data_IF_106591871813
#
_entry.id   IF_106591871813
#
_cell.length_a   1.000
_cell.length_b   1.000
_cell.length_c   1.000
_cell.angle_alpha   90.00
_cell.angle_beta   90.00
_cell.angle_gamma   90.00
#
_symmetry.space_group_name_H-M   'P 1'
#
loop_
_entity.id
_entity.type
_entity.pdbx_description
1 polymer ?
#
# COMPACT_ATOMS: atom_id res chain seq x y z
N UNK A 1 -19.71 -51.21 -9.53
CA UNK A 1 -18.35 -50.45 -9.78
C UNK A 1 -18.80 -49.29 -10.86
N UNK A 2 -19.76 -49.72 -11.60
CA UNK A 2 -19.61 -48.65 -12.60
C UNK A 2 -20.58 -47.73 -12.64
N UNK A 3 -21.61 -47.32 -11.82
CA UNK A 3 -22.02 -46.32 -11.22
C UNK A 3 -21.43 -45.05 -10.02
N UNK A 4 -20.33 -45.53 -9.40
CA UNK A 4 -19.42 -45.12 -8.11
C UNK A 4 -18.05 -44.36 -9.33
N UNK A 5 -18.01 -44.70 -10.67
CA UNK A 5 -16.80 -44.10 -11.34
C UNK A 5 -17.35 -42.95 -12.54
N UNK A 6 -18.95 -43.00 -12.64
CA UNK A 6 -19.46 -42.04 -13.19
C UNK A 6 -19.29 -40.65 -12.51
N UNK A 7 -19.46 -41.01 -11.11
CA UNK A 7 -19.99 -39.48 -10.04
C UNK A 7 -18.95 -38.62 -9.66
N UNK A 8 -17.39 -39.81 -10.05
CA UNK A 8 -16.42 -39.26 -9.89
C UNK A 8 -15.51 -38.88 -11.34
N UNK A 9 -16.27 -38.83 -12.82
CA UNK A 9 -15.71 -38.50 -13.44
C UNK A 9 -16.26 -36.97 -13.76
N UNK A 10 -17.03 -36.69 -13.25
CA UNK A 10 -18.70 -35.38 -13.12
C UNK A 10 -17.66 -34.69 -12.35
N UNK A 11 -16.94 -35.15 -10.69
CA UNK A 11 -16.74 -34.08 -10.21
C UNK A 11 -15.27 -33.70 -10.57
N UNK A 12 -14.38 -34.11 -11.35
CA UNK A 12 -13.40 -33.89 -12.19
C UNK A 12 -13.27 -32.81 -13.31
N UNK A 13 -15.01 -33.33 -13.91
CA UNK A 13 -14.60 -31.88 -14.70
C UNK A 13 -15.33 -30.54 -14.50
N UNK A 14 -15.68 -30.57 -13.45
CA UNK A 14 -16.50 -29.19 -12.37
C UNK A 14 -14.93 -28.30 -12.03
N UNK A 15 -14.13 -29.04 -11.65
CA UNK A 15 -12.88 -28.31 -10.90
C UNK A 15 -11.83 -27.60 -12.18
N UNK A 16 -11.83 -27.99 -13.65
CA UNK A 16 -11.31 -27.07 -14.66
C UNK A 16 -12.48 -25.45 -14.84
N UNK A 17 -11.86 -24.91 -14.71
CA UNK A 17 -12.02 -23.00 -14.83
C UNK A 17 -12.30 -22.30 -13.79
N UNK A 18 -11.23 -22.47 -12.53
CA UNK A 18 -11.67 -21.49 -12.19
C UNK A 18 -10.35 -20.29 -12.67
N UNK A 19 -11.58 -19.21 -12.98
CA UNK A 19 -9.95 -18.15 -13.87
C UNK A 19 -9.34 -18.05 -12.32
N UNK A 20 -8.34 -18.15 -11.86
CA UNK A 20 -6.92 -17.93 -11.54
C UNK A 20 -6.74 -16.32 -12.00
N UNK A 21 -7.15 -15.78 -11.12
CA UNK A 21 -6.40 -14.04 -11.36
C UNK A 21 -5.13 -14.22 -11.12
N UNK A 22 -3.78 -14.93 -12.12
CA UNK A 22 -2.81 -14.18 -11.80
C UNK A 22 -2.50 -12.81 -11.34
N UNK A 23 -2.45 -12.23 -10.28
CA UNK A 23 -1.71 -11.61 -9.81
C UNK A 23 -0.46 -11.46 -10.99
N UNK A 24 -0.23 -10.59 -11.31
CA UNK A 24 0.75 -9.83 -12.30
C UNK A 24 1.81 -9.64 -11.50
N UNK A 25 3.40 -11.09 -11.74
CA UNK A 25 4.56 -10.76 -10.77
C UNK A 25 4.81 -9.18 -10.65
N UNK A 26 5.11 -8.98 -9.56
CA UNK A 26 5.81 -7.46 -9.17
C UNK A 26 6.42 -7.07 -10.02
N UNK A 27 6.83 -6.25 -10.61
CA UNK A 27 8.14 -5.56 -11.60
C UNK A 27 9.30 -5.81 -10.71
N UNK A 28 9.97 -5.55 -10.96
CA UNK A 28 11.70 -5.08 -10.67
C UNK A 28 11.57 -4.17 -9.70
N UNK A 29 10.81 -2.83 -10.07
CA UNK A 29 10.91 -1.54 -9.81
C UNK A 29 9.93 -1.35 -8.61
N UNK A 30 8.43 -2.17 -8.60
CA UNK A 30 8.29 -2.66 -7.45
C UNK A 30 9.11 -3.39 -6.53
N UNK A 31 9.14 -4.25 -6.62
CA UNK A 31 10.29 -5.18 -5.48
C UNK A 31 11.49 -4.33 -5.02
N UNK A 32 11.96 -3.45 -5.71
CA UNK A 32 12.93 -2.84 -5.15
C UNK A 32 12.82 -1.50 -4.18
N UNK A 33 11.18 -1.17 -4.43
CA UNK A 33 10.25 0.07 -3.38
C UNK A 33 9.63 -0.82 -2.57
N UNK A 34 9.46 -2.49 -2.73
CA UNK A 34 9.27 -3.11 -1.31
C UNK A 34 10.37 -3.22 -0.41
N UNK A 35 11.62 -3.26 -1.26
CA UNK A 35 12.73 -3.52 -0.65
C UNK A 35 13.29 -1.99 0.33
N UNK A 36 12.98 -1.04 -0.04
CA UNK A 36 12.97 0.12 0.40
C UNK A 36 14.07 1.05 -0.66
N UNK A 37 14.80 0.30 -1.59
CA UNK A 37 15.62 0.77 -2.52
C UNK A 37 15.07 1.66 -3.70
N UNK A 38 14.12 1.78 -3.64
CA UNK A 38 13.75 2.97 -4.33
C UNK A 38 12.03 3.78 -3.81
N UNK A 39 11.97 5.11 -4.07
CA UNK A 39 11.26 5.62 -4.11
C UNK A 39 9.87 6.06 -5.19
N UNK A 40 10.51 5.97 -6.19
CA UNK A 40 9.61 6.63 -7.35
C UNK A 40 9.95 8.13 -7.36
N UNK A 41 8.64 8.80 -8.25
CA UNK A 41 9.30 10.35 -7.98
C UNK A 41 8.19 11.07 -7.18
N UNK A 42 8.14 12.21 -7.12
CA UNK A 42 7.59 12.87 -5.77
C UNK A 42 5.59 12.19 -5.73
N UNK A 43 5.42 11.52 -6.25
CA UNK A 43 4.08 10.71 -6.19
C UNK A 43 4.13 8.93 -6.37
N UNK A 44 5.40 9.01 -6.11
CA UNK A 44 5.75 7.20 -6.00
C UNK A 44 5.74 6.63 -7.13
N UNK A 45 5.40 7.03 -8.61
CA UNK A 45 5.51 6.54 -9.58
C UNK A 45 6.95 6.38 -9.90
N UNK A 46 7.32 4.59 -10.27
CA UNK A 46 8.69 4.44 -10.83
C UNK A 46 8.91 4.94 -12.39
N UNK A 47 7.69 4.96 -13.13
CA UNK A 47 8.38 5.65 -14.48
C UNK A 47 9.21 4.93 -15.23
N UNK A 48 9.25 3.17 -14.95
CA UNK A 48 9.84 2.27 -15.65
C UNK A 48 10.37 2.33 -17.49
N UNK A 49 9.26 2.90 -17.60
CA UNK A 49 9.32 3.66 -19.51
C UNK A 49 9.92 4.54 -19.69
N UNK A 50 10.40 5.49 -18.75
CA UNK A 50 11.55 6.43 -18.99
C UNK A 50 13.01 6.63 -19.17
N UNK A 51 13.90 6.88 -19.77
CA UNK A 51 14.92 7.13 -19.90
C UNK A 51 15.87 7.40 -18.13
N UNK A 52 16.92 6.50 -18.38
CA UNK A 52 17.37 7.05 -16.71
C UNK A 52 18.69 8.81 -16.88
N UNK A 53 18.38 9.08 -15.98
CA UNK A 53 19.47 10.45 -15.99
C UNK A 53 20.62 9.90 -15.21
N UNK A 54 21.63 10.73 -15.41
CA UNK A 54 22.83 10.83 -14.83
C UNK A 54 22.71 11.10 -13.03
N UNK A 55 21.86 11.99 -13.11
CA UNK A 55 21.62 12.55 -11.70
C UNK A 55 20.92 11.48 -10.80
N UNK A 56 19.78 10.88 -11.57
CA UNK A 56 18.89 9.41 -10.47
C UNK A 56 20.42 8.34 -10.39
N UNK A 57 20.95 7.80 -11.61
CA UNK A 57 21.90 7.05 -10.98
C UNK A 57 22.78 7.02 -10.26
N UNK A 58 23.59 8.78 -9.66
CA UNK A 58 23.63 9.00 -8.44
C UNK A 58 22.84 8.43 -7.48
N UNK A 59 21.73 8.52 -7.49
CA UNK A 59 21.07 8.48 -6.11
C UNK A 59 20.80 6.64 -6.25
N UNK A 60 20.79 6.05 -7.05
CA UNK A 60 21.03 4.69 -7.22
C UNK A 60 21.92 3.92 -6.71
N UNK A 61 23.28 4.63 -7.24
CA UNK A 61 24.38 4.04 -6.97
C UNK A 61 24.43 4.61 -5.04
N UNK A 62 24.23 5.61 -4.30
CA UNK A 62 24.41 6.04 -3.24
C UNK A 62 23.38 4.88 -2.23
N UNK A 63 22.15 4.43 -2.89
CA UNK A 63 21.26 3.39 -2.33
C UNK A 63 21.88 1.78 -1.99
N UNK A 64 22.70 1.81 -3.78
CA UNK A 64 23.22 0.06 -3.63
C UNK A 64 24.58 0.04 -3.25
N UNK A 65 25.02 1.35 -2.58
CA UNK A 65 26.27 1.37 -1.84
C UNK A 65 26.09 1.27 -0.40
N UNK A 66 24.83 1.60 0.54
CA UNK A 66 24.38 1.92 1.48
C UNK A 66 24.67 3.41 1.98
N UNK A 67 25.20 4.14 1.17
CA UNK A 67 25.45 5.39 1.54
C UNK A 67 24.37 6.74 1.05
N UNK A 68 23.23 6.60 1.23
CA UNK A 68 22.19 7.24 0.81
C UNK A 68 22.03 8.38 1.57
N UNK A 69 21.74 7.95 3.38
CA UNK A 69 22.05 9.45 3.97
C UNK A 69 22.88 10.24 4.10
N UNK A 70 23.74 9.85 4.19
CA UNK A 70 25.32 10.23 4.02
C UNK A 70 24.98 11.78 3.04
N UNK A 71 25.48 10.60 1.86
CA UNK A 71 24.71 11.46 0.71
C UNK A 71 23.77 12.67 0.35
N UNK A 72 22.53 12.12 1.47
CA UNK A 72 21.59 13.21 1.58
C UNK A 72 21.95 14.43 2.15
N UNK A 73 23.11 14.11 3.29
CA UNK A 73 23.36 15.08 4.28
C UNK A 73 24.31 15.61 4.47
N UNK A 74 25.03 15.66 2.67
CA UNK A 74 26.14 15.94 2.00
C UNK A 74 25.49 17.82 1.76
N UNK A 75 26.72 18.46 2.37
CA UNK A 75 26.57 20.23 2.01
C UNK A 75 27.47 20.66 0.99
N UNK A 76 28.78 19.41 0.61
CA UNK A 76 29.49 19.98 -0.06
C UNK A 76 29.31 20.56 -1.27
N UNK A 77 29.53 21.57 -2.08
CA UNK A 77 29.10 21.62 -3.59
C UNK A 77 30.11 20.76 -4.66
N UNK A 78 29.90 20.24 -5.95
CA UNK A 78 30.56 19.50 -6.53
C UNK A 78 31.53 20.47 -7.22
N UNK A 79 32.51 20.28 -7.91
CA UNK A 79 33.26 21.34 -8.90
C UNK A 79 32.29 21.69 -10.24
N UNK A 80 31.84 20.83 -10.22
CA UNK A 80 30.71 20.74 -11.81
C UNK A 80 30.14 22.67 -11.95
N UNK A 81 30.26 22.75 -13.08
CA UNK A 81 29.66 24.17 -13.20
C UNK A 81 28.11 24.43 -13.25
N UNK A 82 27.58 23.31 -13.52
CA UNK A 82 26.49 23.09 -14.41
C UNK A 82 25.20 22.32 -13.24
N UNK A 83 26.08 21.92 -12.15
CA UNK A 83 25.00 21.60 -10.88
C UNK A 83 24.27 22.82 -10.00
N UNK A 84 24.41 23.98 -9.99
CA UNK A 84 24.04 24.92 -9.66
C UNK A 84 22.11 25.58 -9.41
N UNK A 85 21.83 24.69 -8.42
CA UNK A 85 20.38 24.71 -8.21
C UNK A 85 19.72 23.34 -8.32
N UNK A 86 20.20 22.18 -9.33
CA UNK A 86 20.03 20.97 -9.18
C UNK A 86 19.63 20.23 -7.83
N UNK A 87 18.11 19.85 -8.05
CA UNK A 87 17.56 18.55 -6.84
C UNK A 87 18.83 17.64 -6.47
N UNK A 88 19.55 17.32 -7.26
CA UNK A 88 20.81 15.95 -7.27
C UNK A 88 22.02 16.21 -7.06
N UNK A 89 22.51 17.69 -7.07
CA UNK A 89 23.89 18.36 -6.56
C UNK A 89 24.53 17.54 -5.49
N UNK A 90 23.26 17.92 -4.75
CA UNK A 90 24.28 16.62 -2.81
C UNK A 90 24.50 15.39 -3.49
N UNK A 91 24.00 14.44 -4.15
CA UNK A 91 24.32 13.42 -4.57
C UNK A 91 25.22 13.21 -5.36
N UNK A 92 25.46 13.95 -6.88
CA UNK A 92 26.14 14.03 -7.56
C UNK A 92 27.99 14.87 -6.47
N UNK A 93 27.43 15.50 -5.84
CA UNK A 93 28.63 16.15 -5.24
C UNK A 93 29.38 15.04 -4.04
N UNK A 94 28.39 14.24 -3.83
CA UNK A 94 28.64 13.39 -3.09
C UNK A 94 29.57 12.31 -3.82
N UNK A 95 29.13 11.85 -5.19
CA UNK A 95 29.18 10.86 -5.50
C UNK A 95 30.94 10.97 -6.04
N UNK A 96 30.88 12.50 -6.32
CA UNK A 96 32.41 13.17 -6.70
C UNK A 96 33.52 13.21 -5.63
N UNK A 97 33.00 13.37 -4.65
CA UNK A 97 34.00 13.30 -3.32
C UNK A 97 34.30 12.05 -2.85
N UNK A 98 33.21 11.01 -3.35
CA UNK A 98 33.70 10.08 -3.08
C UNK A 98 34.83 8.83 -3.81
N UNK A 99 35.06 9.72 -5.33
CA UNK A 99 35.63 9.46 -6.30
C UNK A 99 34.39 8.57 -7.14
N UNK A 100 33.31 8.27 -7.07
CA UNK A 100 32.41 7.19 -7.83
C UNK A 100 32.47 7.88 -9.35
N UNK A 101 31.91 9.20 -9.32
CA UNK A 101 31.73 9.69 -10.86
C UNK A 101 32.33 10.69 -11.77
N UNK A 102 32.62 10.86 -12.42
CA UNK A 102 33.46 11.84 -13.28
C UNK A 102 32.64 12.53 -14.31
N UNK A 103 33.00 13.60 -14.24
CA UNK A 103 32.41 14.91 -15.45
C UNK A 103 32.61 14.38 -16.75
N UNK A 104 31.27 14.94 -17.51
CA UNK A 104 31.51 14.53 -19.51
C UNK A 104 32.65 15.63 -20.53
N UNK A 105 33.24 16.42 -19.00
CA UNK A 105 34.53 17.21 -19.79
C UNK A 105 33.86 18.76 -20.06
N UNK A 106 34.94 20.20 -20.06
CA UNK A 106 34.53 20.95 -20.05
C UNK A 106 33.27 21.35 -18.59
N UNK A 107 34.39 20.97 -17.18
CA UNK A 107 33.82 21.24 -15.96
C UNK A 107 32.46 20.86 -15.52
N UNK A 108 31.76 19.99 -16.44
CA UNK A 108 30.26 19.50 -16.60
C UNK A 108 30.06 18.42 -16.12
N UNK A 109 28.94 17.89 -15.58
CA UNK A 109 28.13 16.76 -15.25
C UNK A 109 27.12 16.27 -16.37
N UNK A 110 26.98 16.98 -16.53
CA UNK A 110 25.41 16.78 -17.40
C UNK A 110 24.41 15.89 -16.62
N UNK A 111 24.08 16.90 -15.98
CA UNK A 111 22.98 16.00 -14.78
C UNK A 111 21.53 15.29 -15.20
N UNK A 112 21.10 15.85 -16.47
CA UNK A 112 19.45 15.46 -16.98
C UNK A 112 19.99 14.59 -18.70
N UNK A 113 21.49 14.52 -18.63
CA UNK A 113 21.90 13.84 -20.04
C UNK A 113 21.47 12.09 -19.51
N UNK A 114 20.50 11.72 -20.39
CA UNK A 114 20.64 9.80 -20.63
C UNK A 114 21.45 9.59 -20.28
N UNK A 115 21.77 8.08 -19.67
CA UNK A 115 22.56 7.00 -19.15
C UNK A 115 22.79 5.73 -20.66
N UNK A 116 23.44 5.46 -20.84
CA UNK A 116 23.61 4.33 -21.75
C UNK A 116 24.00 3.01 -20.96
N UNK A 117 24.08 1.66 -21.33
CA UNK A 117 24.05 0.44 -20.55
C UNK A 117 25.53 0.30 -20.11
N UNK A 118 26.24 0.81 -20.56
CA UNK A 118 27.86 0.71 -20.76
C UNK A 118 28.05 1.27 -19.40
N UNK A 119 27.90 2.65 -19.24
CA UNK A 119 28.06 3.57 -17.93
C UNK A 119 27.02 2.68 -16.67
N UNK A 120 26.13 2.64 -17.11
CA UNK A 120 25.50 1.81 -16.14
C UNK A 120 26.31 0.54 -15.39
N UNK A 121 26.69 -0.40 -16.11
CA UNK A 121 27.70 -1.17 -16.05
C UNK A 121 28.79 -0.82 -15.47
N UNK A 122 29.41 0.33 -15.13
CA UNK A 122 30.33 0.75 -14.83
C UNK A 122 30.07 1.20 -12.68
N UNK A 123 28.79 1.56 -12.38
CA UNK A 123 28.12 1.68 -11.20
C UNK A 123 27.90 1.09 -10.77
N UNK A 124 27.45 -0.33 -11.25
CA UNK A 124 26.72 -1.63 -10.54
C UNK A 124 27.63 -2.57 -10.17
N UNK A 125 29.44 -2.33 -10.93
CA UNK A 125 30.50 -3.32 -10.85
C UNK A 125 31.03 -2.35 -9.66
N UNK A 126 30.93 -1.21 -9.53
CA UNK A 126 31.46 0.08 -8.56
C UNK A 126 31.04 -0.68 -7.07
N UNK A 127 29.55 -0.81 -7.02
CA UNK A 127 28.63 -1.27 -5.72
C UNK A 127 29.08 -2.50 -5.35
N UNK A 128 29.74 -3.52 -6.42
CA UNK A 128 29.99 -4.79 -6.05
C UNK A 128 31.28 -4.85 -5.50
N UNK A 129 32.21 -3.87 -5.81
CA UNK A 129 33.48 -3.52 -4.75
C UNK A 129 34.47 -3.72 -6.25
N UNK A 130 34.34 -3.90 -7.47
CA UNK A 130 34.91 -3.75 -8.33
C UNK A 130 35.38 -2.41 -8.38
N UNK A 131 36.89 -2.01 -9.14
CA UNK A 131 37.30 -0.96 -9.55
C UNK A 131 38.21 -0.61 -10.81
N UNK A 132 37.74 0.27 -11.59
CA UNK A 132 38.81 0.58 -12.52
C UNK A 132 40.09 1.21 -12.02
N UNK A 133 41.06 1.16 -13.25
CA UNK A 133 41.05 0.33 -14.14
C UNK A 133 41.75 -1.31 -13.68
N UNK A 134 41.57 -1.56 -12.65
CA UNK A 134 42.32 -3.25 -12.54
C UNK A 134 41.61 -3.95 -12.34
N UNK A 135 40.41 -4.05 -12.35
CA UNK A 135 39.18 -4.89 -12.60
C UNK A 135 38.29 -5.37 -13.89
N UNK A 136 38.16 -3.66 -14.11
CA UNK A 136 37.89 -3.76 -15.71
C UNK A 136 38.05 -2.00 -16.17
N UNK A 137 38.00 -1.53 -17.33
CA UNK A 137 38.08 -0.59 -18.21
C UNK A 137 36.58 -0.04 -19.04
N UNK A 138 36.64 0.96 -18.76
CA UNK A 138 35.60 1.53 -18.97
C UNK A 138 34.86 0.99 -20.23
N UNK A 139 35.58 0.66 -21.33
CA UNK A 139 34.74 -0.17 -22.68
C UNK A 139 34.93 -1.44 -22.37
N UNK A 140 35.61 -1.85 -21.01
CA UNK A 140 35.37 -3.17 -20.83
C UNK A 140 33.95 -3.57 -19.50
N UNK A 141 33.20 -2.68 -19.21
CA UNK A 141 32.41 -2.58 -18.27
C UNK A 141 31.26 -3.39 -17.99
N UNK A 142 30.45 -3.37 -19.45
CA UNK A 142 29.30 -4.19 -20.00
C UNK A 142 29.73 -5.32 -20.13
N UNK A 143 31.29 -5.96 -20.62
CA UNK A 143 31.49 -7.72 -20.88
C UNK A 143 31.53 -8.12 -19.68
N UNK A 144 32.45 -7.26 -18.60
CA UNK A 144 32.64 -7.55 -17.17
C UNK A 144 31.16 -7.79 -16.07
N UNK A 145 30.26 -7.06 -16.53
CA UNK A 145 28.84 -6.93 -15.79
C UNK A 145 28.01 -7.90 -16.28
N UNK A 146 28.13 -8.62 -17.83
CA UNK A 146 27.63 -9.97 -18.22
C UNK A 146 27.93 -10.84 -18.07
N UNK A 147 29.35 -10.71 -17.12
CA UNK A 147 30.06 -12.64 -17.15
C UNK A 147 29.92 -12.47 -15.44
N UNK A 148 29.35 -11.28 -14.52
CA UNK A 148 28.72 -12.03 -13.20
C UNK A 148 26.92 -11.73 -13.52
N UNK A 149 26.44 -11.84 -14.53
CA UNK A 149 25.39 -12.24 -14.42
C UNK A 149 24.39 -11.18 -14.34
N UNK A 150 24.77 -9.90 -14.23
CA UNK A 150 23.95 -8.50 -14.12
C UNK A 150 22.68 -8.01 -15.25
N UNK A 151 23.04 -8.85 -16.38
CA UNK A 151 21.85 -8.63 -17.39
C UNK A 151 21.17 -9.81 -17.76
N UNK A 152 20.79 -10.98 -16.73
CA UNK A 152 20.54 -12.16 -16.87
C UNK A 152 18.97 -11.73 -17.15
N UNK A 153 18.16 -12.17 -18.19
CA UNK A 153 16.75 -12.01 -18.98
C UNK A 153 16.65 -10.63 -19.72
N UNK A 154 17.50 -10.11 -19.55
CA UNK A 154 17.81 -8.68 -20.60
C UNK A 154 18.14 -8.86 -22.03
N UNK A 155 17.74 -8.06 -22.91
CA UNK A 155 18.44 -8.30 -24.21
C UNK A 155 18.40 -6.84 -24.96
N UNK A 156 19.74 -6.05 -23.89
CA UNK A 156 20.55 -4.72 -23.92
C UNK A 156 22.08 -4.61 -24.50
N UNK A 157 22.16 -4.18 -25.43
CA UNK A 157 23.39 -3.61 -25.92
C UNK A 157 24.09 -2.65 -24.85
N UNK A 158 25.72 -2.82 -24.99
CA UNK A 158 26.46 -1.59 -24.45
C UNK A 158 26.15 -0.14 -24.60
N UNK A 159 26.08 0.09 -26.05
CA UNK A 159 25.37 1.38 -26.54
C UNK A 159 24.03 1.78 -26.61
N UNK A 160 23.19 1.23 -25.76
CA UNK A 160 22.06 1.41 -25.73
C UNK A 160 21.41 2.41 -24.60
N UNK A 161 20.87 3.18 -24.85
CA UNK A 161 20.62 4.44 -23.54
C UNK A 161 19.42 3.24 -22.79
N UNK A 162 19.16 3.01 -21.54
CA UNK A 162 18.77 2.80 -20.51
C UNK A 162 17.58 3.12 -19.88
N UNK A 163 16.37 2.58 -20.01
CA UNK A 163 15.00 2.66 -19.01
C UNK A 163 15.24 2.61 -17.83
N UNK A 164 14.41 2.80 -17.22
CA UNK A 164 14.67 2.70 -15.65
C UNK A 164 13.87 1.15 -15.40
N UNK A 165 13.39 0.76 -15.92
CA UNK A 165 12.75 -0.56 -15.95
C UNK A 165 14.12 -1.47 -15.89
N UNK A 166 14.64 -1.03 -17.29
CA UNK A 166 15.79 -2.28 -17.59
C UNK A 166 16.90 -1.92 -16.34
N UNK A 167 16.82 -1.04 -15.90
CA UNK A 167 18.26 -0.64 -14.96
C UNK A 167 17.45 -1.34 -13.71
N UNK A 168 16.33 -1.45 -13.52
CA UNK A 168 15.60 -2.31 -11.94
C UNK A 168 16.11 -3.74 -11.87
N UNK A 169 15.86 -4.49 -13.15
CA UNK A 169 16.38 -5.75 -13.89
C UNK A 169 17.77 -5.34 -12.93
N UNK A 170 18.39 -5.00 -13.69
CA UNK A 170 20.16 -4.76 -13.45
C UNK A 170 20.45 -4.78 -11.78
N UNK A 171 19.38 -3.64 -11.62
CA UNK A 171 19.81 -4.00 -9.46
C UNK A 171 19.81 -4.85 -8.50
N UNK A 172 18.20 -5.39 -9.29
CA UNK A 172 17.92 -7.03 -8.77
C UNK A 172 18.92 -8.43 -8.80
N UNK A 173 19.46 -8.08 -10.63
CA UNK A 173 20.65 -8.95 -10.79
C UNK A 173 21.60 -8.55 -10.05
N UNK A 174 22.24 -7.37 -9.53
CA UNK A 174 23.25 -7.05 -8.52
C UNK A 174 23.37 -7.46 -7.11
N UNK A 175 21.67 -7.37 -6.73
CA UNK A 175 21.47 -7.39 -5.06
C UNK A 175 21.98 -8.64 -4.79
N UNK A 176 21.42 -9.57 -5.94
CA UNK A 176 21.68 -11.13 -5.90
C UNK A 176 22.76 -11.51 -5.90
N UNK A 177 23.92 -10.65 -6.71
CA UNK A 177 25.32 -10.86 -7.25
C UNK A 177 26.25 -10.92 -5.76
N UNK A 178 27.34 -11.44 -5.85
CA UNK A 178 28.29 -11.82 -4.74
C UNK A 178 29.58 -10.38 -4.65
N UNK A 179 29.17 -9.76 -3.41
CA UNK A 179 30.40 -8.75 -3.18
C UNK A 179 31.89 -9.28 -3.93
N UNK A 180 32.57 -8.61 -5.00
CA UNK A 180 34.02 -9.08 -5.38
C UNK A 180 34.73 -9.65 -4.19
N UNK A 181 35.33 -10.93 -3.76
CA UNK A 181 36.23 -11.65 -2.91
C UNK A 181 35.26 -11.86 -1.66
N UNK A 182 34.25 -11.47 -1.88
CA UNK A 182 33.11 -12.00 -0.59
C UNK A 182 32.39 -13.08 -0.55
N UNK A 183 31.78 -13.74 0.43
CA UNK A 183 31.04 -14.75 0.64
C UNK A 183 29.54 -14.22 0.68
N UNK A 184 29.15 -12.83 0.48
CA UNK A 184 28.10 -12.68 0.66
C UNK A 184 27.57 -11.55 -0.36
N UNK A 185 26.20 -11.89 -0.72
CA UNK A 185 26.07 -10.87 -2.22
C UNK A 185 25.64 -9.32 -1.46
N UNK A 186 25.07 -8.60 -2.59
CA UNK A 186 25.65 -6.90 -2.06
C UNK A 186 23.95 -6.83 -1.60
N UNK A 187 22.74 -8.02 -1.40
CA UNK A 187 21.44 -7.78 -0.74
C UNK A 187 22.34 -8.01 0.77
N UNK A 188 22.55 -9.58 0.93
CA UNK A 188 23.81 -9.41 2.29
C UNK A 188 24.75 -8.41 2.95
N UNK A 189 25.14 -7.68 1.78
CA UNK A 189 25.94 -6.67 2.36
C UNK A 189 24.86 -5.45 3.36
N UNK A 190 23.99 -5.51 2.24
CA UNK A 190 22.71 -4.03 2.36
C UNK A 190 22.20 -4.35 3.77
N UNK A 191 21.76 -5.63 4.08
CA UNK A 191 21.23 -6.24 5.08
C UNK A 191 21.87 -6.39 6.69
N UNK A 192 23.35 -6.82 5.74
CA UNK A 192 24.29 -6.92 7.26
C UNK A 192 24.49 -5.12 7.72
N UNK A 193 24.37 -4.50 6.24
CA UNK A 193 24.46 -2.47 6.73
C UNK A 193 22.87 -2.72 7.47
N UNK A 194 21.73 -3.27 7.50
CA UNK A 194 20.55 -2.98 8.17
C UNK A 194 20.74 -3.15 9.70
N UNK A 195 21.71 -4.12 10.11
CA UNK A 195 22.17 -4.61 11.80
C UNK A 195 23.47 -3.14 12.04
N UNK A 196 23.63 -2.58 11.12
CA UNK A 196 23.92 -0.72 11.44
C UNK A 196 23.30 0.62 10.69
N UNK A 197 22.43 0.31 9.99
CA UNK A 197 21.72 1.83 9.80
C UNK A 197 21.22 2.20 11.72
N UNK A 198 21.92 3.45 11.57
CA UNK A 198 21.13 4.01 12.90
C UNK A 198 19.80 3.55 12.54
N UNK A 199 19.53 2.94 13.78
CA UNK A 199 17.89 3.06 14.37
C UNK A 199 18.09 4.28 14.12
N UNK A 200 16.75 5.25 13.26
CA UNK A 200 16.70 6.72 13.72
C UNK A 200 16.20 6.85 14.83
N UNK A 201 16.48 7.30 15.46
CA UNK A 201 16.07 7.61 16.94
C UNK A 201 14.39 7.92 17.11
N UNK A 202 14.08 8.32 16.42
CA UNK A 202 12.48 8.23 15.98
C UNK A 202 12.24 6.60 16.14
N UNK A 203 11.12 6.41 17.00
CA UNK A 203 10.02 5.43 17.75
C UNK A 203 9.13 6.14 17.40
N UNK A 204 8.22 4.91 17.25
CA UNK A 204 6.49 5.28 17.87
C UNK A 204 6.25 4.46 19.54
N UNK A 205 6.34 5.49 20.43
CA UNK A 205 6.97 5.46 21.83
C UNK A 205 4.93 4.62 22.51
N UNK A 206 3.79 4.67 21.85
CA UNK A 206 2.59 4.44 22.16
C UNK A 206 1.57 4.43 21.36
N UNK A 207 1.01 3.96 21.41
CA UNK A 207 -0.32 4.23 20.28
C UNK A 207 -1.86 4.01 20.93
N UNK A 208 -2.48 4.71 21.06
CA UNK A 208 -3.77 4.65 21.55
C UNK A 208 -5.23 4.50 20.42
N UNK A 209 -6.16 3.51 21.10
CA UNK A 209 -7.28 4.13 20.48
C UNK A 209 -8.13 5.11 21.10
N UNK A 210 -9.32 5.80 20.29
CA UNK A 210 -10.30 6.37 21.04
C UNK A 210 -11.55 6.60 19.72
N UNK A 211 -12.77 5.86 20.25
CA UNK A 211 -13.56 5.69 18.90
C UNK A 211 -13.25 5.74 17.69
N UNK A 212 -13.06 6.40 16.90
CA UNK A 212 -12.84 6.31 15.39
C UNK A 212 -11.33 6.94 15.07
N UNK A 213 -10.52 7.16 16.53
CA UNK A 213 -9.16 7.84 16.26
C UNK A 213 -8.19 6.70 16.54
N UNK A 214 -7.10 6.69 15.41
CA UNK A 214 -5.91 5.93 15.85
C UNK A 214 -5.05 7.33 16.61
N UNK A 215 -4.51 6.83 17.52
CA UNK A 215 -3.28 7.91 18.41
C UNK A 215 -1.78 7.69 18.69
N UNK A 216 -1.08 8.07 17.64
CA UNK A 216 0.03 7.56 17.31
C UNK A 216 1.02 8.97 17.97
N UNK A 217 1.96 8.32 19.23
CA UNK A 217 3.05 9.34 19.65
C UNK A 217 4.82 8.79 19.13
N UNK A 218 5.22 9.27 18.49
CA UNK A 218 6.47 9.64 17.91
C UNK A 218 7.18 10.15 19.12
N UNK A 219 8.73 9.64 19.32
CA UNK A 219 9.48 10.06 20.00
C UNK A 219 10.52 11.60 20.16
N UNK A 220 9.86 12.15 19.07
CA UNK A 220 10.30 13.30 18.33
C UNK A 220 9.30 13.83 17.40
N UNK A 221 9.33 15.58 17.16
CA UNK A 221 8.75 16.35 16.72
C UNK A 221 8.26 15.78 15.13
N UNK A 222 7.32 15.25 14.27
CA UNK A 222 7.05 15.11 12.76
C UNK A 222 7.18 16.63 12.17
N UNK A 223 7.70 15.67 10.69
CA UNK A 223 7.54 16.76 9.91
C UNK A 223 6.26 16.67 9.31
N UNK A 224 5.36 17.50 8.31
CA UNK A 224 4.08 17.30 8.02
C UNK A 224 3.94 16.14 6.68
N UNK A 225 5.01 15.60 6.75
CA UNK A 225 4.87 14.08 6.01
C UNK A 225 4.10 13.08 6.63
N UNK A 226 3.93 13.32 7.49
CA UNK A 226 2.84 12.47 8.95
C UNK A 226 1.83 13.08 9.15
N UNK A 227 1.40 13.54 7.99
CA UNK A 227 0.11 13.81 8.09
C UNK A 227 -0.51 12.88 6.08
N UNK A 228 0.07 12.55 5.50
CA UNK A 228 0.20 12.02 4.39
C UNK A 228 -0.66 10.67 4.64
N UNK A 229 -1.91 10.92 4.06
CA UNK A 229 -2.71 9.22 4.49
C UNK A 229 -1.90 8.43 3.90
N UNK A 230 -1.06 8.60 2.19
CA UNK A 230 -0.56 7.37 2.14
C UNK A 230 0.75 7.31 2.44
N UNK A 231 1.20 7.45 4.01
CA UNK A 231 2.13 6.57 4.44
C UNK A 231 1.22 5.87 5.78
N UNK A 232 0.08 5.71 5.70
CA UNK A 232 -0.22 4.57 6.35
C UNK A 232 -1.39 3.47 5.35
N UNK A 233 -1.73 2.42 6.21
CA UNK A 233 -2.15 1.49 5.62
C UNK A 233 -2.62 0.45 6.71
N UNK A 234 -4.22 0.41 6.84
CA UNK A 234 -4.88 -0.25 7.80
C UNK A 234 -5.04 -2.11 7.63
N UNK A 235 -4.65 -3.09 7.82
CA UNK A 235 -4.72 -4.15 7.57
C UNK A 235 -4.25 -4.23 6.17
N UNK A 236 -3.24 -3.53 5.58
CA UNK A 236 -2.38 -3.46 4.37
C UNK A 236 -3.37 -2.66 3.45
N UNK A 237 -4.15 -2.28 3.43
CA UNK A 237 -5.31 -1.26 2.56
C UNK A 237 -5.28 -0.29 2.77
N UNK A 238 -4.93 0.95 1.95
CA UNK A 238 -5.25 2.17 1.83
C UNK A 238 -6.13 2.61 2.79
N UNK A 239 -5.90 3.67 3.63
CA UNK A 239 -6.63 4.45 4.91
C UNK A 239 -8.53 4.68 4.24
N UNK A 240 -9.27 4.67 4.68
CA UNK A 240 -10.80 4.53 4.25
C UNK A 240 -11.05 6.07 3.69
N UNK A 241 -11.37 6.75 2.75
CA UNK A 241 -12.27 8.06 1.90
C UNK A 241 -12.61 8.63 2.80
N UNK A 242 -11.86 10.10 3.37
CA UNK A 242 -12.63 10.73 3.99
C UNK A 242 -11.55 10.89 5.45
N UNK A 243 -10.76 10.01 5.70
CA UNK A 243 -9.99 9.76 6.85
C UNK A 243 -9.26 11.59 7.15
N UNK A 244 -8.87 11.92 8.37
CA UNK A 244 -8.64 13.17 8.47
C UNK A 244 -7.17 12.66 9.20
N UNK A 245 -6.24 13.19 8.72
CA UNK A 245 -4.78 13.09 10.10
C UNK A 245 -4.32 14.71 10.81
N UNK A 246 -4.09 15.36 11.76
CA UNK A 246 -4.06 16.05 12.28
C UNK A 246 -2.88 16.02 13.81
N UNK A 247 -2.07 16.93 13.20
CA UNK A 247 -1.23 16.77 15.12
C UNK A 247 -2.13 17.21 16.25
N UNK A 248 -1.91 16.67 17.73
CA UNK A 248 -2.96 16.67 18.25
C UNK A 248 -2.54 18.23 18.96
N UNK A 249 -1.53 18.52 18.96
CA UNK A 249 -0.69 20.36 19.09
C UNK A 249 0.26 20.52 18.79
N UNK A 250 0.51 21.63 19.04
CA UNK A 250 2.00 22.71 18.20
C UNK A 250 3.32 21.76 18.83
N UNK A 251 3.60 20.34 19.37
CA UNK A 251 4.56 19.70 19.54
C UNK A 251 4.88 18.85 18.60
N UNK A 252 3.84 18.49 17.88
CA UNK A 252 3.38 17.82 16.50
C UNK A 252 4.35 16.20 17.15
N UNK A 253 4.71 15.90 17.68
CA UNK A 253 4.83 14.26 18.39
C UNK A 253 3.76 13.13 18.00
N UNK A 254 2.64 13.88 18.46
CA UNK A 254 1.23 12.50 18.42
C UNK A 254 0.51 13.19 16.87
N UNK A 255 0.53 12.14 16.30
CA UNK A 255 -0.41 12.10 15.13
C UNK A 255 -1.43 11.65 15.30
N UNK A 256 -2.83 12.17 15.34
CA UNK A 256 -4.24 11.92 15.12
C UNK A 256 -5.06 11.23 13.96
N UNK A 257 -5.35 9.71 13.33
CA UNK A 257 -5.58 9.72 12.30
C UNK A 257 -7.23 9.26 12.55
N UNK A 258 -8.10 10.30 12.17
CA UNK A 258 -9.90 10.41 12.29
C UNK A 258 -10.16 9.49 11.35
N UNK A 259 -10.65 7.99 11.36
CA UNK A 259 -11.20 7.44 10.23
C UNK A 259 -12.89 8.20 10.38
N UNK A 260 -13.35 8.10 9.15
CA UNK A 260 -14.89 8.50 8.87
C UNK A 260 -15.65 7.30 9.62
N UNK A 261 -17.11 7.83 10.10
CA UNK A 261 -17.74 6.82 10.40
C UNK A 261 -18.41 6.26 9.06
N UNK A 262 -19.43 4.90 10.05
CA UNK A 262 -18.71 3.45 8.66
C UNK A 262 -17.65 3.18 8.05
N UNK A 263 -16.47 3.17 8.44
CA UNK A 263 -15.21 2.80 7.79
C UNK A 263 -15.08 1.51 8.53
N UNK A 264 -15.63 1.17 9.73
CA UNK A 264 -14.75 0.01 10.67
C UNK A 264 -15.70 -0.72 10.52
N UNK A 265 -16.31 -2.01 9.62
CA UNK A 265 -16.89 -2.68 10.09
C UNK A 265 -17.49 -4.04 10.99
N UNK A 266 -16.24 -3.61 11.65
CA UNK A 266 -16.51 -4.67 12.85
C UNK A 266 -15.44 -4.93 14.26
N UNK A 267 -16.32 -4.57 15.26
CA UNK A 267 -14.77 -4.48 16.47
C UNK A 267 -13.59 -5.66 16.22
N UNK A 268 -12.50 -5.38 16.00
CA UNK A 268 -11.32 -6.49 16.22
C UNK A 268 -10.08 -5.70 16.10
N UNK A 269 -9.03 -6.67 16.44
CA UNK A 269 -7.57 -5.56 16.21
C UNK A 269 -7.05 -5.84 14.73
N UNK A 270 -6.43 -4.39 14.46
CA UNK A 270 -6.38 -4.00 12.53
C UNK A 270 -4.48 -4.05 13.74
N UNK A 271 -3.97 -4.44 12.20
CA UNK A 271 -2.65 -3.69 11.68
C UNK A 271 -2.06 -2.61 11.21
N UNK A 272 -2.13 -1.74 11.93
CA UNK A 272 -1.13 -0.08 11.11
C UNK A 272 0.02 -0.96 10.49
N UNK A 273 0.34 -0.07 9.24
CA UNK A 273 1.48 -0.14 8.83
C UNK A 273 1.56 1.36 8.38
N UNK A 274 2.74 1.70 8.84
CA UNK A 274 3.32 2.89 8.51
C UNK A 274 4.90 3.07 7.85
N UNK A 275 4.25 3.75 7.27
CA UNK A 275 5.62 4.10 5.94
C UNK A 275 7.09 4.17 6.20
N UNK A 276 7.97 3.63 5.57
CA UNK A 276 9.40 3.86 5.77
C UNK A 276 10.07 5.43 5.75
N UNK A 277 8.71 5.76 4.57
CA UNK A 277 8.87 7.57 4.16
C UNK A 277 9.00 8.46 5.36
N UNK A 278 7.70 8.45 6.10
CA UNK A 278 7.52 9.33 7.79
C UNK A 278 9.17 9.53 8.12
N UNK A 279 9.08 11.07 8.27
CA UNK A 279 10.55 11.46 9.40
C UNK A 279 9.79 12.81 10.19
N UNK A 280 10.69 12.63 11.25
CA UNK A 280 10.96 14.01 11.77
C UNK A 280 11.50 15.15 11.47
N UNK A 281 10.86 16.06 11.98
CA UNK A 281 10.99 17.50 11.50
C UNK A 281 12.41 17.96 11.54
N UNK A 282 13.57 17.18 11.97
CA UNK A 282 14.84 17.29 12.08
C UNK A 282 15.65 16.21 10.82
N UNK A 283 14.52 15.25 10.15
CA UNK A 283 15.00 14.58 9.28
C UNK A 283 15.18 12.91 9.79
N UNK A 284 15.04 12.51 10.33
CA UNK A 284 15.27 11.32 11.01
C UNK A 284 14.76 10.48 10.50
N UNK A 285 14.43 8.84 10.19
CA UNK A 285 13.23 8.06 9.74
C UNK A 285 12.81 7.19 10.82
N UNK A 286 11.70 7.06 10.69
CA UNK A 286 10.93 5.78 11.45
C UNK A 286 11.81 4.49 11.58
N UNK A 287 12.24 4.04 12.90
CA UNK A 287 12.75 2.84 13.47
C UNK A 287 11.87 1.86 12.57
N UNK A 288 12.96 0.19 11.75
CA UNK A 288 11.85 -0.39 11.56
C UNK A 288 11.41 -1.15 12.15
N UNK A 289 11.52 -1.53 13.13
CA UNK A 289 10.68 -2.31 14.21
C UNK A 289 9.25 -1.29 14.69
N UNK A 290 9.39 -0.28 13.98
CA UNK A 290 7.93 0.38 14.69
C UNK A 290 6.99 0.39 13.43
N UNK A 291 7.78 0.43 12.30
CA UNK A 291 6.66 0.69 10.90
C UNK A 291 5.56 -0.20 11.21
N UNK A 292 5.24 -1.56 11.61
CA UNK A 292 4.06 -2.21 12.27
C UNK A 292 3.65 -2.02 13.52
N UNK A 293 2.43 -1.44 13.81
CA UNK A 293 1.49 -1.23 15.15
C UNK A 293 0.48 -2.01 15.42
N UNK A 294 -0.19 -2.69 15.93
CA UNK A 294 -1.09 -2.99 16.27
C UNK A 294 -1.99 -2.33 17.17
N UNK A 295 -3.50 -2.03 16.32
CA UNK A 295 -4.47 -1.24 16.69
C UNK A 295 -5.43 -1.80 17.19
N UNK A 296 -5.35 -2.13 18.89
CA UNK A 296 -6.88 -2.27 19.22
C UNK A 296 -7.64 -1.68 19.98
N UNK A 297 -8.95 -2.01 20.10
CA UNK A 297 -10.12 -1.17 20.34
C UNK A 297 -10.82 -0.31 19.57
N UNK A 298 -10.29 -0.43 17.64
CA UNK A 298 -11.12 0.56 17.27
C UNK A 298 -12.72 -0.52 17.03
N UNK A 299 -13.55 0.00 17.24
CA UNK A 299 -14.99 -0.36 17.48
C UNK A 299 -15.74 -0.37 15.94
N UNK A 300 -16.62 -1.23 15.99
CA UNK A 300 -17.55 -1.25 14.86
C UNK A 300 -18.31 -0.03 14.95
N UNK A 301 -18.19 1.01 13.86
CA UNK A 301 -19.25 2.03 13.51
C UNK A 301 -19.68 2.43 12.35
N UNK A 302 -20.33 0.83 11.84
CA UNK A 302 -21.04 1.28 10.80
C UNK A 302 -22.51 0.54 10.70
N UNK A 303 -23.35 1.52 10.21
CA UNK A 303 -24.72 1.55 10.96
C UNK A 303 -25.27 0.36 9.71
N UNK A 304 -26.57 -0.76 10.74
CA UNK A 304 -27.07 -1.80 9.96
C UNK A 304 -28.25 -0.42 8.98
N UNK A 305 -28.33 -1.24 7.92
CA UNK A 305 -29.04 -0.86 7.07
C UNK A 305 -30.15 -1.79 5.70
N UNK A 306 -31.52 -1.71 5.09
CA UNK A 306 -31.87 -2.61 4.59
C UNK A 306 -31.43 -3.03 3.28
N UNK A 307 -30.24 -3.79 3.24
CA UNK A 307 -29.47 -4.28 1.65
C UNK A 307 -30.98 -4.67 1.30
N UNK A 308 -32.03 -4.93 1.22
CA UNK A 308 -32.83 -5.79 0.23
C UNK A 308 -34.00 -6.40 0.80
N UNK A 309 -34.96 -6.49 -0.04
CA UNK A 309 -35.99 -6.73 0.92
C UNK A 309 -37.26 -8.47 -0.51
N UNK A 310 -37.49 -9.19 0.46
CA UNK A 310 -37.95 -10.02 -0.99
C UNK A 310 -39.39 -10.71 -0.48
N UNK A 311 -40.65 -10.80 -1.50
CA UNK A 311 -41.70 -11.36 -1.37
C UNK A 311 -41.75 -12.68 -1.29
N UNK A 312 -41.73 -13.36 -0.50
CA UNK A 312 -41.54 -14.52 -0.39
C UNK A 312 -43.38 -15.40 -0.67
N UNK A 313 -44.22 -14.78 0.00
CA UNK A 313 -45.76 -15.07 -0.81
C UNK A 313 -46.79 -13.90 -0.35
N UNK A 314 -47.82 -13.68 -0.35
CA UNK A 314 -48.75 -12.51 -0.04
C UNK A 314 -48.81 -11.85 1.52
N UNK A 315 -48.21 -12.51 2.22
CA UNK A 315 -48.12 -12.30 3.89
C UNK A 315 -47.08 -12.21 4.22
N UNK A 316 -45.79 -12.37 3.55
CA UNK A 316 -44.74 -12.54 4.29
C UNK A 316 -43.44 -11.92 3.15
N UNK A 317 -42.99 -10.92 3.87
CA UNK A 317 -41.28 -10.18 3.54
C UNK A 317 -40.24 -10.81 4.16
N UNK A 318 -39.06 -11.35 3.59
CA UNK A 318 -37.76 -11.17 3.92
C UNK A 318 -36.82 -9.90 3.64
N UNK A 319 -36.27 -9.45 4.67
CA UNK A 319 -34.97 -8.02 5.06
C UNK A 319 -34.14 -8.79 5.44
N UNK A 320 -33.41 -8.34 4.42
CA UNK A 320 -31.71 -8.46 4.48
C UNK A 320 -31.15 -7.75 4.54
N UNK A 321 -30.12 -7.07 5.83
CA UNK A 321 -29.47 -6.36 6.31
C UNK A 321 -28.17 -6.34 5.63
N UNK A 322 -27.16 -5.60 5.71
CA UNK A 322 -25.89 -5.52 5.32
C UNK A 322 -25.07 -6.10 6.54
N UNK A 323 -25.29 -6.45 7.63
CA UNK A 323 -24.53 -7.09 8.62
C UNK A 323 -25.63 -7.83 9.79
N UNK A 324 -24.90 -8.16 10.65
CA UNK A 324 -25.77 -8.69 11.89
C UNK A 324 -26.36 -7.66 12.90
N UNK A 325 -27.79 -8.44 13.56
CA UNK A 325 -28.27 -7.27 14.24
C UNK A 325 -28.15 -8.19 15.88
N UNK A 326 -28.35 -7.43 16.50
CA UNK A 326 -28.37 -7.77 18.29
C UNK A 326 -29.90 -7.19 18.53
N UNK A 327 -30.62 -6.76 17.99
CA UNK A 327 -31.79 -6.24 18.46
C UNK A 327 -32.79 -5.66 17.19
N UNK A 328 -33.64 -6.44 17.05
CA UNK A 328 -34.92 -6.17 15.76
C UNK A 328 -36.30 -5.20 16.22
N UNK A 329 -36.53 -4.56 16.11
CA UNK A 329 -37.74 -3.84 16.15
C UNK A 329 -38.32 -3.28 15.43
N UNK A 330 -39.72 -3.88 15.42
CA UNK A 330 -41.05 -3.60 14.11
C UNK A 330 -41.40 -1.87 14.05
N UNK A 331 -41.06 -1.23 15.48
CA UNK A 331 -41.56 0.55 15.31
C UNK A 331 -40.06 1.01 14.24
N UNK A 332 -39.28 0.46 14.00
CA UNK A 332 -38.64 0.99 13.74
C UNK A 332 -39.15 1.08 11.55
N UNK A 333 -40.13 0.25 11.35
CA UNK A 333 -40.19 -0.39 10.03
C UNK A 333 -41.46 -0.14 9.68
N UNK A 334 -41.38 0.34 7.97
CA UNK A 334 -42.91 0.83 7.49
C UNK A 334 -43.03 -0.13 6.29
N UNK A 335 -44.16 -0.67 6.26
CA UNK A 335 -44.24 -1.39 4.84
C UNK A 335 -45.26 -0.84 4.00
N UNK A 336 -44.94 -0.59 2.56
CA UNK A 336 -46.14 0.13 1.58
C UNK A 336 -46.43 -1.21 0.60
N UNK A 337 -47.82 -1.18 0.05
CA UNK A 337 -48.35 -1.84 -1.19
C UNK A 337 -49.22 -0.49 -1.89
N UNK A 338 -48.32 -0.11 -2.68
CA UNK A 338 -48.94 0.77 -4.14
C UNK A 338 -48.24 1.93 -3.55
N UNK A 339 -47.39 2.45 -2.23
CA UNK A 339 -47.45 3.84 -1.56
C UNK A 339 -48.35 3.85 -0.23
N UNK A 340 -49.38 2.72 -0.01
CA UNK A 340 -50.14 2.98 1.04
C UNK A 340 -49.62 2.02 2.21
N UNK A 341 -49.42 2.30 3.31
CA UNK A 341 -48.98 1.55 4.26
C UNK A 341 -49.89 0.34 4.67
N UNK A 342 -49.24 -0.70 5.58
CA UNK A 342 -49.83 -1.68 5.54
C UNK A 342 -49.16 -2.65 6.96
N UNK A 343 -50.41 -2.85 7.62
CA UNK A 343 -49.79 -3.68 9.07
C UNK A 343 -48.66 -4.66 9.10
N UNK A 344 -47.98 -4.31 10.02
CA UNK A 344 -46.85 -5.74 10.34
C UNK A 344 -47.40 -6.29 11.59
N UNK A 345 -47.65 -7.47 11.87
CA UNK A 345 -48.02 -8.58 13.01
C UNK A 345 -46.99 -9.17 13.37
N UNK A 346 -45.70 -9.20 13.18
CA UNK A 346 -45.11 -10.15 13.40
C UNK A 346 -43.48 -9.91 12.88
N UNK A 347 -42.28 -10.60 13.57
CA UNK A 347 -41.56 -10.84 12.63
C UNK A 347 -40.64 -12.26 13.40
N UNK A 348 -39.63 -12.84 12.41
CA UNK A 348 -39.15 -14.27 12.96
C UNK A 348 -37.74 -14.02 12.10
N UNK A 349 -36.47 -13.98 13.11
CA UNK A 349 -35.27 -14.33 12.63
C UNK A 349 -34.93 -15.64 11.92
N UNK A 350 -34.36 -15.20 10.85
CA UNK A 350 -34.42 -16.52 9.79
C UNK A 350 -32.81 -16.92 9.97
N UNK A 351 -32.16 -15.94 10.04
CA UNK A 351 -30.61 -15.79 10.17
C UNK A 351 -29.92 -14.24 11.12
N UNK A 352 -29.24 -14.28 11.47
CA UNK A 352 -28.94 -12.66 12.23
C UNK A 352 -28.84 -11.36 11.40
N UNK A 353 -28.56 -11.60 10.18
CA UNK A 353 -28.80 -10.37 9.37
C UNK A 353 -29.98 -10.45 8.17
N UNK A 354 -30.65 -11.25 8.72
CA UNK A 354 -32.23 -11.63 7.69
C UNK A 354 -33.01 -12.26 8.40
N UNK A 355 -34.38 -10.99 8.74
CA UNK A 355 -35.44 -10.85 9.49
C UNK A 355 -36.74 -11.26 8.47
N UNK A 356 -37.68 -12.17 8.59
CA UNK A 356 -39.03 -12.67 8.20
C UNK A 356 -40.04 -11.61 8.84
N UNK A 357 -40.55 -10.88 8.03
CA UNK A 357 -41.71 -10.32 8.67
C UNK A 357 -43.32 -10.45 8.10
N UNK A 358 -44.33 -10.57 8.82
CA UNK A 358 -45.56 -11.05 8.83
C UNK A 358 -46.35 -9.16 8.43
N UNK A 359 -46.72 -9.44 7.30
CA UNK A 359 -47.62 -8.39 7.18
C UNK A 359 -49.61 -8.77 6.47
N UNK A 360 -50.08 -7.74 6.62
CA UNK A 360 -51.17 -7.84 5.61
C UNK A 360 -51.47 -8.46 4.39
N UNK A 361 -52.60 -9.19 3.90
CA UNK A 361 -52.34 -9.89 2.93
C UNK A 361 -52.26 -8.73 1.54
N UNK A 362 -51.88 -9.03 0.53
CA UNK A 362 -51.45 -8.19 -0.51
C UNK A 362 -51.09 -9.13 -1.75
N UNK A 363 -51.55 -8.51 -2.45
CA UNK A 363 -51.24 -8.81 -4.16
C UNK A 363 -49.92 -8.66 -4.64
N UNK A 364 -49.04 -10.10 -4.78
CA UNK A 364 -47.78 -10.49 -5.11
C UNK A 364 -47.56 -9.44 -6.76
N UNK A 365 -47.93 -9.17 -7.48
CA UNK A 365 -48.17 -8.76 -8.54
C UNK A 365 -47.81 -6.78 -8.33
N UNK A 366 -48.37 -6.28 -7.10
CA UNK A 366 -47.89 -5.01 -6.39
C UNK A 366 -46.74 -4.77 -6.37
N UNK A 367 -46.16 -3.31 -5.91
CA UNK A 367 -44.64 -3.01 -6.04
C UNK A 367 -45.06 -2.71 -4.22
N UNK A 368 -44.00 -3.60 -3.94
CA UNK A 368 -44.12 -3.65 -2.14
C UNK A 368 -42.66 -2.87 -1.70
N UNK A 369 -42.62 -1.77 -1.16
CA UNK A 369 -41.37 -1.12 -0.60
C UNK A 369 -41.30 -1.83 1.26
N UNK A 370 -40.48 -1.62 1.66
CA UNK A 370 -40.18 -2.01 3.35
C UNK A 370 -38.96 -0.47 3.53
N UNK A 371 -39.33 0.31 4.09
CA UNK A 371 -38.84 1.91 5.11
C UNK A 371 -38.49 1.75 6.01
N UNK A 372 -36.80 1.74 6.73
CA UNK A 372 -36.89 2.32 7.71
C UNK A 372 -37.71 3.60 8.21
N UNK A 373 -37.77 4.24 9.55
CA UNK A 373 -38.56 5.55 10.04
C UNK A 373 -37.27 6.25 9.71
N UNK A 374 -37.45 7.80 10.36
CA UNK A 374 -36.99 9.04 9.99
C UNK A 374 -35.85 8.48 11.24
N UNK A 375 -36.56 8.72 12.39
CA UNK A 375 -35.68 8.19 13.68
C UNK A 375 -35.67 6.73 14.62
N UNK A 376 -35.01 5.78 13.47
CA UNK A 376 -35.22 4.85 14.38
C UNK A 376 -34.12 4.85 15.50
N UNK A 377 -34.51 3.76 16.84
CA UNK A 377 -33.91 3.96 17.75
C UNK A 377 -34.23 2.62 18.57
N UNK A 378 -34.53 1.87 18.39
CA UNK A 378 -34.47 0.27 19.02
C UNK A 378 -33.96 -0.83 18.30
N UNK A 379 -33.72 -0.77 16.54
CA UNK A 379 -33.31 -1.84 15.64
C UNK A 379 -31.22 -1.37 15.80
N UNK A 380 -30.73 -2.60 16.34
CA UNK A 380 -28.82 -2.23 16.71
C UNK A 380 -28.48 -3.45 16.26
N UNK A 381 -27.10 -3.21 15.46
CA UNK A 381 -26.20 -4.13 15.35
C UNK A 381 -25.73 -4.84 17.13
N UNK A 382 -24.61 -5.51 17.10
CA UNK A 382 -24.08 -5.73 18.32
C UNK A 382 -23.22 -4.62 19.01
N UNK A 383 -22.39 -3.83 18.10
CA UNK A 383 -21.56 -2.74 18.22
C UNK A 383 -22.73 -1.61 19.01
N UNK A 384 -24.01 -1.52 18.63
CA UNK A 384 -25.20 -0.96 19.53
C UNK A 384 -25.14 0.25 18.32
N UNK A 385 -24.97 0.12 17.11
CA UNK A 385 -25.28 0.88 15.96
C UNK A 385 -26.99 0.70 15.69
N UNK A 386 -27.49 2.13 16.12
CA UNK A 386 -29.01 2.01 15.27
C UNK A 386 -29.07 2.40 13.65
N UNK A 387 -29.56 1.26 13.22
CA UNK A 387 -30.02 1.26 11.93
C UNK A 387 -30.32 2.61 11.01
N UNK A 388 -29.47 2.77 10.12
CA UNK A 388 -30.34 4.20 9.12
C UNK A 388 -31.41 4.21 8.74
N UNK A 389 -32.11 5.53 9.16
CA UNK A 389 -33.45 5.82 9.29
C UNK A 389 -33.44 6.72 7.55
N UNK A 390 -34.81 6.77 6.83
CA UNK A 390 -35.05 7.15 6.21
C UNK A 390 -34.81 6.16 4.33
N UNK A 391 -34.24 5.04 5.46
CA UNK A 391 -33.70 3.96 3.86
C UNK A 391 -35.21 3.04 3.25
N UNK A 392 -35.18 3.22 2.10
CA UNK A 392 -36.09 2.55 1.23
C UNK A 392 -35.45 1.74 0.09
N UNK A 393 -36.28 0.19 0.51
CA UNK A 393 -35.80 -0.70 -0.63
C UNK A 393 -37.16 -1.53 -1.26
N UNK A 394 -37.21 -1.39 -2.75
CA UNK A 394 -38.45 -1.95 -3.10
C UNK A 394 -38.20 -3.58 -2.89
N UNK A 395 -39.26 -4.51 -2.55
CA UNK A 395 -38.96 -5.62 -2.62
C UNK A 395 -39.40 -6.35 -4.09
N UNK A 396 -38.31 -7.29 -3.89
CA UNK A 396 -38.03 -7.99 -5.37
C UNK A 396 -39.49 -9.61 -5.02
N UNK A 397 -39.63 -10.26 -5.79
CA UNK A 397 -40.34 -11.49 -6.09
C UNK A 397 -39.08 -12.30 -5.45
N UNK A 398 -39.38 -13.22 -4.82
CA UNK A 398 -38.49 -14.61 -4.36
C UNK A 398 -38.51 -15.58 -5.74
N UNK A 399 -37.07 -15.63 -5.97
CA UNK A 399 -36.40 -16.42 -6.98
C UNK A 399 -36.56 -17.97 -6.79
#
# INVERSE_FOLDING_TARGET
MKKFISVVLVLVLCFGLIPGSYSAALSAGEQLQDMGLLAGDLYGNLNENQYLTRSEMMVILTRMLGEYEQAYKWTRKSTFSDGAGHWSERYVAYAQYRGWTVGIGNNKFGYDMSHNVQEASVFMLKALGYTAPNDFTWSSAYTKAKQLGLFEGLNLKETDEILRGDLFEVMLNTLSTRVKAQNYTLLDKLEGFTSSYPSGDLEVQWLTTYANEIRIVFSEEMSSGALLSSNYRLDGKALPSGTVLYFSDTNKDEVIIELPDGSIEKTDTYVLTISENILSDDGERLDREHLIQIVDGLIDNTKPFIKSAEKVNNSTILINFNEDLSVFDLSDFIVKVNDNEIEIFGYDFVDDDVIKIFVSDYNTSQTVSVESIEDPDDTIDEAGNVVVGDYKVIAKAAN
#
